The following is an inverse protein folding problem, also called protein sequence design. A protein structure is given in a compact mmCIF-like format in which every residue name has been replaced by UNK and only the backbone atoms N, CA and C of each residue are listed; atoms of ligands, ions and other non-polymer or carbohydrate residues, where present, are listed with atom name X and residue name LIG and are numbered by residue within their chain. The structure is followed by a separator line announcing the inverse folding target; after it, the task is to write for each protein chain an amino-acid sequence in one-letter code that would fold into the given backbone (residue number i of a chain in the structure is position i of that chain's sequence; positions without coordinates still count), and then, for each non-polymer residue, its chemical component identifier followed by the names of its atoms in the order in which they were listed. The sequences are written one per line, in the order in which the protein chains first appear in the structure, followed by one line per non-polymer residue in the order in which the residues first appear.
data_IF_179769353088
#
_entry.id   IF_179769353088
#
_cell.length_a   1.000
_cell.length_b   1.000
_cell.length_c   1.000
_cell.angle_alpha   90.00
_cell.angle_beta   90.00
_cell.angle_gamma   90.00
#
_symmetry.space_group_name_H-M   'P 1'
#
loop_
_entity.id
_entity.type
_entity.pdbx_description
1 polymer ?
#
# COMPACT_ATOMS: atom_id res chain seq x y z
N UNK A 1 4.58 4.55 6.16
CA UNK A 1 4.75 5.52 7.61
C UNK A 1 5.89 5.45 8.02
N UNK A 2 6.02 6.60 8.61
CA UNK A 2 7.49 7.24 9.28
C UNK A 2 6.56 7.54 10.86
N UNK A 3 7.59 6.60 11.51
CA UNK A 3 7.01 6.96 13.00
C UNK A 3 6.82 8.43 13.95
N UNK A 4 6.39 9.06 14.14
CA UNK A 4 6.13 10.55 14.25
C UNK A 4 6.82 10.36 15.59
N UNK A 5 6.80 9.88 16.73
CA UNK A 5 8.03 10.23 17.82
C UNK A 5 8.48 8.94 18.19
N UNK A 6 10.05 9.40 18.49
CA UNK A 6 10.99 8.58 18.51
C UNK A 6 10.20 8.17 19.94
N UNK A 7 10.67 6.44 20.29
CA UNK A 7 10.59 6.12 21.38
C UNK A 7 11.71 6.73 22.20
N UNK A 8 11.63 7.16 23.54
CA UNK A 8 12.69 6.88 24.53
C UNK A 8 13.94 6.32 24.63
N UNK A 9 13.54 4.96 24.30
CA UNK A 9 14.60 4.15 24.68
C UNK A 9 14.27 3.02 23.07
N UNK A 10 15.53 2.40 22.72
CA UNK A 10 15.04 1.13 21.96
C UNK A 10 16.21 0.44 22.20
N UNK A 11 16.04 -1.00 22.00
CA UNK A 11 16.98 -1.85 22.29
C UNK A 11 17.45 -2.49 21.04
N UNK A 12 18.57 -2.09 20.62
CA UNK A 12 19.48 -2.55 19.59
C UNK A 12 19.32 -4.13 18.76
N UNK A 13 18.29 -4.46 18.42
CA UNK A 13 18.77 -6.02 18.10
C UNK A 13 20.07 -6.52 17.75
N UNK A 14 21.04 -6.93 18.43
CA UNK A 14 21.73 -7.61 18.69
C UNK A 14 21.18 -9.61 17.98
N UNK A 15 22.47 -9.72 16.91
CA UNK A 15 22.17 -11.34 16.59
C UNK A 15 22.88 -12.09 18.04
N UNK A 16 21.63 -13.36 18.19
CA UNK A 16 21.52 -14.09 19.58
C UNK A 16 22.24 -14.93 18.01
N UNK A 17 22.66 -16.14 19.14
CA UNK A 17 22.88 -17.17 18.90
C UNK A 17 22.38 -18.64 19.63
N UNK A 18 22.03 -19.45 18.97
CA UNK A 18 21.08 -20.79 19.72
C UNK A 18 21.93 -21.95 19.76
N UNK A 19 23.02 -21.16 21.14
CA UNK A 19 23.88 -21.91 21.57
C UNK A 19 23.78 -22.89 22.38
N UNK A 20 24.33 -24.27 22.89
CA UNK A 20 23.68 -25.00 23.46
C UNK A 20 24.59 -25.85 24.22
N UNK A 21 24.33 -25.88 25.56
CA UNK A 21 25.87 -26.84 26.80
C UNK A 21 25.35 -27.73 27.42
N UNK A 22 26.23 -28.38 26.98
CA UNK A 22 26.12 -30.12 27.78
C UNK A 22 26.80 -30.30 29.12
N UNK A 23 26.70 -30.60 30.32
CA UNK A 23 27.63 -31.05 30.64
C UNK A 23 27.92 -32.47 30.61
N UNK A 24 29.26 -32.80 30.74
CA UNK A 24 30.27 -34.38 30.74
C UNK A 24 31.19 -34.75 32.00
N UNK A 25 31.19 -35.79 32.03
CA UNK A 25 32.11 -36.06 33.06
C UNK A 25 33.59 -34.95 32.95
N UNK A 26 34.11 -34.35 32.53
CA UNK A 26 35.14 -33.65 32.23
C UNK A 26 34.98 -32.39 32.33
N UNK A 27 33.62 -32.11 32.82
CA UNK A 27 33.34 -30.65 32.28
C UNK A 27 32.32 -30.12 31.46
N UNK A 28 31.95 -28.82 31.50
CA UNK A 28 31.53 -28.36 30.05
C UNK A 28 31.61 -28.17 28.87
N UNK A 29 30.86 -28.60 27.63
CA UNK A 29 31.11 -28.18 26.40
C UNK A 29 30.04 -27.54 25.91
N UNK A 30 30.27 -26.25 25.13
CA UNK A 30 29.21 -25.40 24.45
C UNK A 30 29.24 -25.38 23.16
N UNK A 31 28.12 -26.07 22.65
CA UNK A 31 27.79 -25.95 21.12
C UNK A 31 27.38 -24.91 20.39
N UNK A 32 28.11 -24.49 19.25
CA UNK A 32 28.08 -22.88 18.95
C UNK A 32 26.34 -23.35 17.62
N UNK A 33 25.68 -22.12 18.12
CA UNK A 33 24.25 -23.18 16.92
C UNK A 33 24.02 -22.09 16.36
N UNK A 34 23.11 -22.02 15.33
CA UNK A 34 22.83 -21.07 14.33
C UNK A 34 22.43 -19.57 14.59
N UNK A 35 22.50 -18.44 14.14
CA UNK A 35 21.53 -17.46 14.41
C UNK A 35 20.48 -17.49 14.65
N UNK A 36 19.78 -16.71 15.77
CA UNK A 36 18.66 -17.01 15.84
C UNK A 36 17.78 -15.34 15.29
N UNK A 37 16.60 -15.53 14.90
CA UNK A 37 15.56 -14.52 14.51
C UNK A 37 15.83 -12.79 15.55
N UNK A 38 15.97 -11.81 14.67
CA UNK A 38 16.19 -10.98 15.58
C UNK A 38 14.75 -10.56 16.34
N UNK A 39 14.39 -9.94 17.44
CA UNK A 39 13.67 -9.29 17.30
C UNK A 39 14.09 -7.87 18.14
N UNK A 40 12.06 -7.12 17.96
CA UNK A 40 12.88 -5.75 18.25
C UNK A 40 11.18 -5.31 18.83
N UNK A 41 11.14 -4.49 19.92
CA UNK A 41 10.02 -3.51 20.79
C UNK A 41 10.14 -2.13 20.41
N UNK A 42 9.18 -1.50 19.63
CA UNK A 42 9.25 -0.15 20.06
C UNK A 42 7.69 0.25 20.88
N UNK A 43 8.12 0.98 21.41
CA UNK A 43 6.81 1.90 22.49
C UNK A 43 7.55 3.18 22.85
N UNK A 44 6.15 3.95 21.87
CA UNK A 44 5.53 5.15 21.70
C UNK A 44 4.83 5.56 21.60
N UNK A 45 4.55 6.44 21.33
CA UNK A 45 2.68 7.05 21.05
C UNK A 45 2.80 7.89 19.68
N UNK A 46 1.36 7.55 19.42
CA UNK A 46 0.64 8.48 18.08
C UNK A 46 0.15 9.51 18.69
N UNK A 47 1.11 10.92 18.21
CA UNK A 47 0.31 12.25 18.08
C UNK A 47 -0.84 12.23 17.42
N UNK A 48 -1.78 13.09 18.11
CA UNK A 48 -3.41 13.19 17.67
C UNK A 48 -3.30 14.82 17.67
N UNK A 49 -2.67 15.74 18.48
CA UNK A 49 -2.25 17.18 18.92
C UNK A 49 -1.05 17.31 18.04
N UNK A 50 -0.76 18.77 17.72
CA UNK A 50 1.17 19.29 17.27
C UNK A 50 1.73 19.04 18.61
N UNK A 51 2.80 18.60 17.78
CA UNK A 51 4.09 18.82 19.04
C UNK A 51 5.29 18.98 18.58
N UNK A 52 6.42 19.81 18.91
CA UNK A 52 7.33 20.65 18.34
C UNK A 52 8.29 19.18 17.85
N UNK A 53 8.12 18.10 18.83
CA UNK A 53 8.96 17.25 18.30
C UNK A 53 8.59 15.66 17.46
N UNK A 54 7.40 15.98 17.06
CA UNK A 54 6.53 15.28 15.52
C UNK A 54 7.33 15.03 14.59
N UNK A 55 8.33 14.09 13.89
CA UNK A 55 9.30 14.02 13.08
C UNK A 55 8.26 13.92 11.82
N UNK A 56 7.28 13.98 11.86
CA UNK A 56 6.06 13.83 10.59
C UNK A 56 5.28 15.14 9.77
N UNK A 57 5.66 16.11 11.39
CA UNK A 57 3.99 17.00 11.57
C UNK A 57 3.08 17.11 10.85
N UNK A 58 2.94 16.04 11.18
CA UNK A 58 1.45 15.46 10.64
C UNK A 58 0.53 15.51 11.21
N UNK A 59 0.61 15.29 12.52
CA UNK A 59 -0.45 15.51 13.60
C UNK A 59 -1.47 17.52 13.63
N UNK A 60 -2.80 16.70 13.63
CA UNK A 60 -3.58 18.10 13.11
C UNK A 60 -3.54 18.04 11.92
N UNK A 61 -2.90 17.55 10.46
CA UNK A 61 -3.18 18.16 9.32
C UNK A 61 -4.33 17.46 8.82
N UNK A 62 -5.59 17.92 8.40
CA UNK A 62 -6.32 17.83 7.10
C UNK A 62 -6.52 16.57 6.77
N UNK A 63 -5.51 16.55 6.09
CA UNK A 63 -5.19 15.20 5.25
C UNK A 63 -5.00 13.36 6.00
N UNK A 64 -4.69 14.12 7.01
CA UNK A 64 -4.53 12.85 7.99
C UNK A 64 -5.90 12.74 8.86
N UNK A 65 -7.15 13.59 8.94
CA UNK A 65 -8.17 13.81 9.67
C UNK A 65 -8.60 14.55 10.35
N UNK A 66 -7.67 15.50 10.40
CA UNK A 66 -7.55 16.71 11.27
C UNK A 66 -7.54 16.15 13.08
N UNK A 67 -7.21 17.31 13.89
CA UNK A 67 -7.13 17.36 15.04
C UNK A 67 -8.39 16.07 15.71
N UNK A 68 -7.96 14.89 16.14
CA UNK A 68 -8.67 14.22 16.61
C UNK A 68 -8.71 12.59 15.78
N UNK A 69 -8.02 12.74 14.75
CA UNK A 69 -8.37 11.55 14.16
C UNK A 69 -6.92 11.30 13.57
N UNK A 70 -5.89 12.15 13.65
CA UNK A 70 -4.47 12.02 13.44
C UNK A 70 -3.83 10.56 13.54
N UNK A 71 -4.05 9.86 15.04
CA UNK A 71 -3.43 8.80 15.79
C UNK A 71 -4.36 7.78 15.34
N UNK A 72 -5.75 7.64 15.04
CA UNK A 72 -6.31 6.92 15.22
C UNK A 72 -6.07 6.62 13.37
N UNK A 73 -5.96 7.21 12.86
CA UNK A 73 -5.07 6.50 11.09
C UNK A 73 -4.21 5.80 11.19
N UNK A 74 -3.30 6.37 11.86
CA UNK A 74 -1.44 5.41 11.93
C UNK A 74 -2.17 4.26 12.59
N UNK A 75 -3.08 3.80 13.84
CA UNK A 75 -3.42 2.89 14.06
C UNK A 75 -4.05 1.94 13.42
N UNK A 76 -4.87 2.14 12.38
CA UNK A 76 -5.62 1.72 11.03
C UNK A 76 -4.68 1.01 10.25
N UNK A 77 -3.53 2.17 9.62
CA UNK A 77 -2.68 1.46 8.57
C UNK A 77 -2.09 0.44 9.34
N UNK A 78 -1.69 0.30 10.66
CA UNK A 78 -0.33 -0.75 11.00
C UNK A 78 -1.47 -1.81 11.22
N UNK A 79 -2.64 -1.80 11.42
CA UNK A 79 -3.45 -3.02 11.39
C UNK A 79 -3.78 -3.17 10.19
N UNK A 80 -3.71 -2.52 9.25
CA UNK A 80 -3.72 -3.33 7.86
C UNK A 80 -2.50 -3.73 7.52
N UNK A 81 -1.81 -3.36 7.79
CA UNK A 81 -0.48 -4.32 7.14
C UNK A 81 0.03 -5.50 7.94
N UNK A 82 -0.99 -5.59 9.61
CA UNK A 82 -0.81 -6.98 10.24
C UNK A 82 -1.76 -7.80 9.12
N UNK A 83 -3.06 -6.91 8.90
CA UNK A 83 -3.76 -7.83 8.29
C UNK A 83 -3.60 -8.19 6.26
N UNK A 84 -2.43 -7.53 6.05
CA UNK A 84 -2.28 -7.83 4.82
C UNK A 84 -1.16 -8.99 4.70
N UNK A 85 -0.71 -9.47 6.26
CA UNK A 85 -0.01 -11.16 6.47
C UNK A 85 1.58 -10.83 5.11
N UNK A 86 1.92 -9.52 4.98
CA UNK A 86 3.54 -9.43 4.00
C UNK A 86 4.40 -8.42 5.21
N UNK A 87 5.73 -9.42 5.07
CA UNK A 87 6.70 -8.86 5.43
C UNK A 87 6.74 -6.99 4.83
N UNK A 88 7.05 -6.71 6.23
CA UNK A 88 7.73 -5.11 6.42
C UNK A 88 9.06 -4.66 6.32
N UNK A 89 9.69 -3.77 6.01
CA UNK A 89 11.14 -3.18 6.22
C UNK A 89 11.34 -2.36 7.27
N UNK A 90 11.66 -2.39 7.84
CA UNK A 90 12.24 -1.36 9.12
C UNK A 90 13.28 -0.92 8.82
N UNK A 91 13.45 0.42 8.50
CA UNK A 91 14.92 1.27 8.61
C UNK A 91 14.97 1.97 9.36
N UNK A 92 16.43 2.20 10.64
CA UNK A 92 16.71 2.85 11.27
C UNK A 92 17.84 3.26 10.92
N UNK A 93 17.86 4.59 10.45
CA UNK A 93 19.27 5.28 9.55
C UNK A 93 20.22 5.42 10.95
N UNK A 94 20.51 5.82 11.61
CA UNK A 94 21.31 6.09 12.57
C UNK A 94 22.18 5.04 13.22
N UNK A 95 21.08 3.99 13.16
CA UNK A 95 21.67 2.49 13.52
C UNK A 95 22.25 1.32 12.58
N UNK A 96 21.83 2.31 11.27
CA UNK A 96 22.47 1.42 9.74
C UNK A 96 21.22 0.26 9.52
N UNK A 97 20.14 -0.14 10.35
CA UNK A 97 19.48 -0.97 10.53
C UNK A 97 18.13 -1.10 9.46
N UNK A 98 18.77 -1.98 8.70
CA UNK A 98 17.82 -2.21 7.29
C UNK A 98 17.21 -3.56 7.04
N UNK A 99 16.55 -4.18 7.70
CA UNK A 99 15.85 -5.33 7.66
C UNK A 99 14.70 -5.49 7.81
N UNK A 100 14.39 -6.63 6.91
CA UNK A 100 12.74 -7.27 6.75
C UNK A 100 11.97 -7.94 8.26
N UNK A 101 10.61 -7.47 8.32
CA UNK A 101 10.15 -8.02 9.88
C UNK A 101 8.44 -7.46 9.59
N UNK A 102 7.99 -8.89 10.45
CA UNK A 102 6.93 -8.91 10.85
C UNK A 102 6.41 -8.53 11.89
N UNK A 103 5.10 -7.85 12.00
CA UNK A 103 4.37 -7.57 13.40
C UNK A 103 3.84 -8.82 14.05
N UNK A 104 4.71 -9.04 15.11
CA UNK A 104 4.01 -9.76 16.07
C UNK A 104 3.02 -9.75 17.03
N UNK A 105 3.23 -8.91 17.54
CA UNK A 105 2.04 -7.94 18.41
C UNK A 105 1.96 -6.20 18.54
N UNK A 106 0.79 -6.06 18.35
CA UNK A 106 0.37 -4.87 18.45
C UNK A 106 -0.45 -4.60 19.48
N UNK A 107 -0.20 -3.52 20.22
CA UNK A 107 -0.98 -3.00 21.52
C UNK A 107 -1.41 -1.71 21.43
N UNK A 108 -2.29 -0.96 20.86
CA UNK A 108 -2.82 0.78 20.97
C UNK A 108 -3.48 1.00 22.63
N UNK A 109 -2.84 2.16 23.08
CA UNK A 109 -3.93 2.07 24.31
C UNK A 109 -3.89 3.94 24.41
N UNK A 110 -5.45 4.41 24.79
CA UNK A 110 -5.51 4.71 25.06
C UNK A 110 -5.95 6.09 25.97
N UNK A 111 -4.74 7.35 26.16
CA UNK A 111 -5.01 8.05 27.28
C UNK A 111 -6.12 9.17 27.23
N UNK A 112 -6.55 9.18 28.11
CA UNK A 112 -7.59 9.68 28.51
C UNK A 112 -7.58 11.80 28.28
N UNK A 113 -8.00 12.41 27.87
CA UNK A 113 -7.71 13.29 27.83
C UNK A 113 -6.93 14.37 26.64
N UNK A 114 -5.75 13.76 26.20
CA UNK A 114 -5.25 13.95 24.96
C UNK A 114 -5.67 13.54 23.52
N UNK A 115 -6.00 12.30 23.47
CA UNK A 115 -6.59 11.93 22.01
C UNK A 115 -5.18 11.00 21.61
N UNK A 116 -4.34 11.35 22.21
CA UNK A 116 -3.08 10.50 21.88
C UNK A 116 -3.23 9.03 22.34
N UNK A 117 -2.50 7.97 21.30
CA UNK A 117 -2.64 6.78 21.40
C UNK A 117 -0.99 6.10 21.77
N UNK A 118 -0.98 6.06 22.90
CA UNK A 118 0.15 5.03 23.28
C UNK A 118 0.47 3.55 22.93
N UNK A 119 1.20 3.02 22.25
CA UNK A 119 1.85 1.86 21.67
C UNK A 119 2.86 0.56 21.94
N UNK A 120 3.03 -0.23 22.06
CA UNK A 120 4.17 -1.51 21.65
C UNK A 120 3.99 -2.07 20.42
N UNK A 121 4.74 -2.10 19.99
CA UNK A 121 4.87 -2.94 18.84
C UNK A 121 6.00 -3.37 18.49
N UNK A 122 6.04 -5.05 18.71
CA UNK A 122 6.80 -6.26 18.83
C UNK A 122 6.97 -6.68 17.41
N UNK A 123 8.23 -6.72 17.01
CA UNK A 123 8.53 -7.30 15.60
C UNK A 123 9.62 -8.17 16.00
N UNK A 124 9.41 -8.81 14.62
CA UNK A 124 10.34 -10.38 14.55
C UNK A 124 10.99 -9.90 13.26
N UNK A 125 12.28 -10.64 13.40
CA UNK A 125 12.99 -10.32 11.84
C UNK A 125 12.27 -11.69 11.05
N UNK A 126 12.41 -10.95 9.45
CA UNK A 126 11.61 -11.81 8.52
C UNK A 126 12.60 -12.15 7.48
N UNK A 127 13.60 -13.24 7.71
CA UNK A 127 14.44 -13.69 6.46
C UNK A 127 13.86 -14.28 5.26
N UNK A 128 14.11 -13.53 4.27
CA UNK A 128 13.51 -13.65 2.63
C UNK A 128 14.36 -15.17 2.22
N UNK A 129 13.49 -16.56 1.98
CA UNK A 129 14.22 -17.55 1.62
C UNK A 129 14.65 -17.37 0.42
N UNK A 130 16.19 -17.82 0.20
CA UNK A 130 16.65 -17.45 -0.99
C UNK A 130 16.70 -18.27 -1.85
N UNK A 131 15.55 -18.70 -2.87
CA UNK A 131 15.25 -19.30 -3.24
C UNK A 131 16.42 -19.47 -4.74
N UNK A 132 17.02 -20.61 -4.87
CA UNK A 132 18.00 -20.93 -5.54
C UNK A 132 17.52 -21.38 -6.77
N UNK A 133 16.79 -20.89 -7.47
CA UNK A 133 15.98 -21.50 -8.98
C UNK A 133 17.40 -22.01 -9.67
N UNK A 134 17.30 -23.25 -9.66
CA UNK A 134 18.48 -23.96 -10.77
C UNK A 134 17.81 -23.33 -12.13
N UNK A 135 18.88 -22.82 -13.08
CA UNK A 135 18.28 -22.63 -14.62
C UNK A 135 18.57 -23.65 -15.07
N UNK A 136 17.19 -24.18 -15.20
CA UNK A 136 16.87 -25.83 -16.40
C UNK A 136 17.58 -25.50 -17.63
N UNK A 137 18.11 -26.07 -18.11
CA UNK A 137 18.84 -25.86 -19.28
C UNK A 137 17.93 -26.96 -20.31
N UNK A 138 16.57 -27.01 -20.15
CA UNK A 138 15.56 -27.67 -21.40
C UNK A 138 14.70 -26.46 -21.25
N UNK A 139 13.50 -26.93 -22.95
CA UNK A 139 12.60 -25.77 -23.23
C UNK A 139 11.69 -26.45 -22.40
N UNK A 140 11.47 -25.96 -20.80
CA UNK A 140 10.30 -26.72 -19.97
C UNK A 140 8.96 -25.59 -20.26
N UNK A 141 8.02 -26.31 -20.93
CA UNK A 141 6.53 -25.78 -20.97
C UNK A 141 6.29 -25.05 -19.63
N UNK A 142 5.67 -23.36 -19.30
CA UNK A 142 5.49 -23.07 -18.09
C UNK A 142 4.08 -24.23 -17.53
N UNK A 143 4.92 -25.19 -17.23
CA UNK A 143 3.77 -25.53 -15.61
C UNK A 143 3.78 -24.91 -14.67
N UNK A 144 2.90 -24.09 -14.54
CA UNK A 144 2.70 -23.48 -13.18
C UNK A 144 2.35 -23.92 -11.85
N UNK A 145 3.31 -24.24 -10.71
CA UNK A 145 2.90 -25.20 -9.50
C UNK A 145 1.42 -24.70 -9.16
N UNK A 146 0.37 -26.22 -9.02
CA UNK A 146 -1.18 -25.96 -8.83
C UNK A 146 -0.79 -25.68 -7.56
N UNK A 147 -0.49 -24.13 -7.02
CA UNK A 147 -0.90 -23.69 -5.56
C UNK A 147 -2.17 -24.14 -4.84
N UNK A 148 -2.01 -25.40 -3.84
CA UNK A 148 -3.59 -25.14 -3.25
C UNK A 148 -4.25 -23.89 -3.21
N UNK A 149 -5.41 -23.47 -3.47
CA UNK A 149 -5.97 -22.30 -3.41
C UNK A 149 -5.73 -22.02 -2.25
N UNK A 150 -5.32 -20.64 -1.61
CA UNK A 150 -5.51 -20.39 -0.40
C UNK A 150 -6.80 -20.09 -0.41
N UNK A 151 -7.37 -20.36 0.41
CA UNK A 151 -8.49 -19.74 1.50
C UNK A 151 -8.57 -19.16 1.88
N UNK A 152 -9.02 -17.42 1.75
CA UNK A 152 -8.88 -16.49 2.66
C UNK A 152 -9.75 -17.18 3.70
N UNK A 153 -9.57 -16.75 4.89
CA UNK A 153 -9.98 -16.80 6.42
C UNK A 153 -11.76 -16.17 5.82
N UNK A 154 -12.73 -16.86 6.36
CA UNK A 154 -14.07 -16.63 6.25
C UNK A 154 -14.11 -15.38 6.56
N UNK A 155 -14.37 -13.84 5.75
CA UNK A 155 -14.89 -12.35 5.23
C UNK A 155 -15.41 -12.38 6.84
N UNK A 156 -15.50 -11.78 7.47
CA UNK A 156 -16.35 -10.83 8.73
C UNK A 156 -17.04 -10.20 7.58
N UNK A 157 -18.73 -10.08 8.19
CA UNK A 157 -18.99 -9.31 6.35
C UNK A 157 -19.19 -7.86 6.33
N UNK A 158 -18.51 -7.01 6.33
CA UNK A 158 -18.42 -6.29 5.61
C UNK A 158 -19.63 -5.86 4.62
N UNK A 159 -20.40 -5.20 4.90
CA UNK A 159 -21.52 -4.47 4.28
C UNK A 159 -21.08 -4.43 3.05
N UNK A 160 -21.08 -5.51 2.26
CA UNK A 160 -20.26 -5.11 0.32
C UNK A 160 -21.85 -4.37 0.56
N UNK A 161 -21.36 -2.76 -0.29
CA UNK A 161 -22.37 -1.95 -0.97
C UNK A 161 -22.09 -2.43 -2.41
N UNK A 162 -23.15 -3.55 -2.33
CA UNK A 162 -23.23 -3.93 -4.12
C UNK A 162 -23.92 -2.95 -4.58
N UNK A 163 -23.42 -1.64 -5.04
CA UNK A 163 -23.47 -0.74 -6.21
C UNK A 163 -22.99 -1.62 -7.68
N UNK A 164 -23.10 -2.53 -7.69
CA UNK A 164 -22.71 -3.15 -8.96
C UNK A 164 -23.79 -2.35 -10.45
N UNK A 165 -23.76 -0.49 -10.35
CA UNK A 165 -24.53 -0.57 -11.34
C UNK A 165 -23.66 -1.33 -12.87
N UNK A 166 -24.91 -1.41 -13.30
CA UNK A 166 -24.41 -2.24 -14.99
C UNK A 166 -23.52 -1.00 -15.86
N UNK A 167 -22.48 -1.34 -16.11
CA UNK A 167 -21.35 -0.27 -16.88
C UNK A 167 -22.30 0.26 -17.92
N UNK A 168 -22.74 2.04 -18.21
CA UNK A 168 -23.84 2.28 -18.97
C UNK A 168 -22.95 1.99 -20.09
N UNK A 169 -24.12 2.54 -21.28
CA UNK A 169 -24.05 2.11 -23.25
C UNK A 169 -22.63 2.76 -23.18
N UNK A 170 -21.83 3.74 -23.10
CA UNK A 170 -20.57 4.50 -23.18
C UNK A 170 -18.98 3.18 -23.16
N UNK A 171 -19.42 2.28 -21.88
CA UNK A 171 -18.56 1.16 -21.39
C UNK A 171 -17.88 0.34 -22.57
N UNK A 172 -18.95 -0.47 -23.45
CA UNK A 172 -18.72 -1.26 -24.24
C UNK A 172 -18.73 -0.77 -25.82
N UNK A 173 -18.92 0.67 -26.06
CA UNK A 173 -18.37 1.07 -27.56
C UNK A 173 -17.68 0.98 -27.85
N UNK A 174 -16.95 0.52 -29.11
CA UNK A 174 -16.08 0.59 -30.28
C UNK A 174 -15.00 1.56 -29.72
N UNK A 175 -15.26 2.41 -29.46
CA UNK A 175 -14.16 3.74 -28.69
C UNK A 175 -13.65 3.21 -27.59
N UNK A 176 -14.54 2.98 -26.57
CA UNK A 176 -13.60 2.47 -24.78
C UNK A 176 -12.98 1.21 -24.81
N UNK A 177 -13.21 0.50 -26.49
CA UNK A 177 -12.59 -0.83 -26.38
C UNK A 177 -10.99 -0.47 -26.62
N UNK A 178 -11.14 0.71 -27.70
CA UNK A 178 -9.71 1.14 -28.06
C UNK A 178 -9.05 2.01 -27.67
N UNK A 179 -9.49 2.69 -26.93
CA UNK A 179 -9.14 3.03 -25.70
C UNK A 179 -8.28 2.36 -24.07
N UNK A 180 -8.70 1.73 -23.95
CA UNK A 180 -8.19 0.03 -23.04
C UNK A 180 -7.02 -0.64 -23.74
N UNK A 181 -7.28 -0.88 -24.95
CA UNK A 181 -6.64 -1.64 -25.81
C UNK A 181 -5.13 -0.95 -25.84
N UNK A 182 -5.27 0.28 -26.31
CA UNK A 182 -4.15 1.49 -26.03
C UNK A 182 -3.32 1.58 -24.75
N UNK A 183 -4.09 1.64 -23.53
CA UNK A 183 -3.63 2.26 -22.28
C UNK A 183 -3.16 0.78 -21.81
N UNK A 184 -3.85 -0.67 -22.00
CA UNK A 184 -2.84 -1.37 -22.10
C UNK A 184 -1.23 -1.98 -22.67
N UNK A 185 -1.59 -1.58 -23.76
CA UNK A 185 -0.13 -1.28 -24.80
C UNK A 185 1.16 -0.54 -23.81
N UNK A 186 0.58 0.58 -23.50
CA UNK A 186 1.89 1.36 -23.20
C UNK A 186 1.97 0.91 -22.09
N UNK A 187 1.11 -0.13 -21.00
CA UNK A 187 1.23 -0.58 -19.70
C UNK A 187 0.65 0.58 -18.88
N UNK A 188 -0.40 1.55 -19.27
CA UNK A 188 -0.66 2.02 -18.04
C UNK A 188 -1.80 1.86 -17.64
N UNK A 189 -2.67 2.42 -16.65
CA UNK A 189 -3.45 2.17 -15.39
C UNK A 189 -4.96 3.55 -15.89
N UNK A 190 -6.18 3.05 -16.36
CA UNK A 190 -7.34 3.03 -15.87
C UNK A 190 -7.54 3.58 -14.54
N UNK A 191 -7.43 4.68 -13.99
CA UNK A 191 -8.20 5.09 -12.54
C UNK A 191 -9.20 4.97 -12.31
N UNK A 192 -10.38 6.25 -13.03
CA UNK A 192 -11.73 6.39 -13.08
C UNK A 192 -12.04 6.17 -14.49
N UNK A 193 -13.25 5.83 -14.54
CA UNK A 193 -14.31 5.68 -15.73
C UNK A 193 -16.04 6.00 -15.51
N UNK A 194 -16.65 5.24 -15.79
CA UNK A 194 -17.73 5.60 -14.88
C UNK A 194 -18.47 6.43 -13.75
N UNK A 195 -18.98 7.36 -13.60
CA UNK A 195 -19.44 8.19 -12.11
C UNK A 195 -20.86 8.21 -11.78
N UNK A 196 -21.48 8.00 -10.61
CA UNK A 196 -22.45 8.21 -10.33
C UNK A 196 -22.45 9.81 -10.01
N UNK A 197 -24.14 10.65 -10.52
CA UNK A 197 -24.06 12.17 -10.95
C UNK A 197 -23.62 12.28 -9.09
N UNK A 198 -24.23 11.43 -7.80
CA UNK A 198 -23.84 12.42 -6.50
C UNK A 198 -22.22 12.09 -6.43
N UNK A 199 -21.38 11.33 -6.93
CA UNK A 199 -19.88 10.84 -6.90
C UNK A 199 -19.41 11.94 -7.51
N UNK A 200 -20.15 12.27 -9.34
CA UNK A 200 -19.58 13.71 -9.57
C UNK A 200 -19.60 15.00 -8.70
N UNK A 201 -20.99 15.18 -8.17
CA UNK A 201 -21.08 16.46 -7.46
C UNK A 201 -20.24 16.84 -6.19
N UNK A 202 -19.35 15.20 -5.37
CA UNK A 202 -18.72 15.05 -4.51
C UNK A 202 -17.47 15.86 -4.71
N UNK A 203 -17.20 15.38 -6.10
CA UNK A 203 -15.37 15.96 -6.57
C UNK A 203 -15.78 16.95 -7.24
N UNK A 204 -16.87 18.04 -7.34
CA UNK A 204 -17.22 19.27 -7.78
C UNK A 204 -16.65 19.36 -9.24
N UNK A 205 -17.49 17.91 -10.12
CA UNK A 205 -17.24 18.02 -11.38
C UNK A 205 -18.13 18.49 -12.12
N UNK A 206 -18.08 18.77 -13.50
CA UNK A 206 -18.60 19.61 -14.56
C UNK A 206 -20.68 18.65 -14.46
N UNK A 207 -21.35 19.44 -14.65
CA UNK A 207 -22.94 18.52 -14.76
C UNK A 207 -22.58 18.11 -16.12
N UNK A 208 -22.00 18.31 -16.86
CA UNK A 208 -22.09 17.98 -18.67
C UNK A 208 -20.43 16.70 -18.61
N UNK A 209 -20.09 16.44 -17.46
CA UNK A 209 -18.66 15.54 -17.52
C UNK A 209 -19.71 14.21 -18.18
N UNK A 210 -18.48 13.58 -19.38
CA UNK A 210 -18.65 12.44 -20.58
C UNK A 210 -18.64 11.60 -18.64
N UNK A 211 -17.99 11.36 -17.70
CA UNK A 211 -18.02 10.05 -16.78
C UNK A 211 -19.33 9.74 -16.43
N UNK A 212 -20.39 10.87 -16.98
CA UNK A 212 -21.46 10.32 -16.36
C UNK A 212 -22.33 9.91 -17.21
N UNK A 213 -22.20 9.30 -18.47
CA UNK A 213 -22.35 8.66 -19.49
C UNK A 213 -21.79 7.23 -19.59
N UNK A 214 -20.87 6.85 -19.13
CA UNK A 214 -19.63 6.00 -19.07
C UNK A 214 -18.74 6.50 -20.31
N UNK A 215 -18.24 7.27 -20.90
CA UNK A 215 -17.51 8.03 -22.13
C UNK A 215 -16.91 8.32 -21.88
N UNK A 216 -15.75 8.32 -20.96
CA UNK A 216 -14.68 9.04 -20.09
C UNK A 216 -13.83 7.54 -19.62
N UNK A 217 -12.25 8.00 -19.86
CA UNK A 217 -11.60 7.58 -18.80
C UNK A 217 -10.66 8.22 -18.07
N UNK A 218 -9.77 8.30 -16.92
CA UNK A 218 -8.81 8.92 -16.09
C UNK A 218 -7.80 8.42 -16.61
N UNK A 219 -6.68 8.25 -16.85
CA UNK A 219 -5.89 7.28 -17.39
C UNK A 219 -4.25 7.61 -16.54
N UNK A 220 -3.66 7.12 -15.90
CA UNK A 220 -2.51 7.49 -14.83
C UNK A 220 -1.59 6.53 -15.19
N UNK A 221 0.01 7.15 -15.08
CA UNK A 221 1.22 5.95 -14.62
C UNK A 221 2.64 7.10 -15.60
N UNK A 222 3.12 6.64 -16.11
CA UNK A 222 4.38 7.20 -16.38
C UNK A 222 4.28 8.54 -17.40
N UNK A 223 4.20 9.34 -16.92
CA UNK A 223 4.18 10.62 -17.62
C UNK A 223 4.97 10.68 -19.15
N UNK A 224 5.72 9.93 -19.83
CA UNK A 224 6.41 10.34 -21.14
C UNK A 224 5.25 8.73 -21.66
N UNK A 225 4.45 8.10 -21.23
CA UNK A 225 3.43 7.68 -22.09
C UNK A 225 2.20 7.96 -22.08
N UNK A 226 1.94 9.05 -20.89
CA UNK A 226 0.54 9.79 -21.03
C UNK A 226 0.83 10.87 -22.04
N UNK A 227 1.93 11.16 -21.92
CA UNK A 227 2.07 12.05 -23.34
C UNK A 227 1.43 11.67 -24.87
N UNK A 228 2.49 10.43 -25.05
CA UNK A 228 1.92 8.98 -26.32
C UNK A 228 0.17 8.93 -26.27
N UNK A 229 -0.15 8.60 -25.11
CA UNK A 229 -1.50 8.45 -25.43
C UNK A 229 -2.61 9.54 -25.49
N UNK A 230 -1.82 10.64 -24.62
CA UNK A 230 -2.75 12.07 -25.23
C UNK A 230 -2.70 12.10 -26.76
N UNK A 231 -1.28 12.09 -27.38
CA UNK A 231 -0.96 12.40 -28.48
C UNK A 231 -2.05 11.52 -29.37
N UNK A 232 -2.16 10.25 -28.94
CA UNK A 232 -2.96 8.96 -30.10
C UNK A 232 -4.33 9.74 -29.77
N UNK A 233 -4.42 10.10 -28.78
CA UNK A 233 -6.48 10.30 -28.19
C UNK A 233 -6.64 11.33 -29.02
N UNK A 234 -5.94 12.59 -29.11
CA UNK A 234 -6.40 13.90 -30.21
C UNK A 234 -5.77 13.17 -31.75
N UNK A 235 -5.04 12.08 -32.05
CA UNK A 235 -5.00 11.60 -33.51
C UNK A 235 -6.34 11.15 -33.59
N UNK A 236 -6.83 10.46 -33.04
CA UNK A 236 -8.23 9.27 -32.94
C UNK A 236 -9.24 10.40 -32.78
N UNK A 237 -9.45 11.72 -32.88
CA UNK A 237 -10.44 12.66 -32.78
C UNK A 237 -11.47 12.52 -31.27
N UNK A 238 -10.50 11.40 -30.23
CA UNK A 238 -11.11 11.77 -29.09
C UNK A 238 -10.98 12.98 -28.37
N UNK A 239 -11.70 13.47 -27.61
CA UNK A 239 -11.66 15.04 -26.43
C UNK A 239 -10.11 14.68 -25.46
N UNK A 240 -9.43 15.28 -25.14
CA UNK A 240 -8.01 15.02 -24.43
C UNK A 240 -7.72 15.99 -23.65
N UNK A 241 -7.93 15.71 -22.00
CA UNK A 241 -7.31 16.68 -21.51
C UNK A 241 -5.63 16.38 -20.62
N UNK A 242 -4.73 16.79 -20.94
CA UNK A 242 -3.53 16.70 -20.58
C UNK A 242 -2.69 17.95 -20.20
N UNK A 243 -2.04 18.21 -19.22
CA UNK A 243 -0.97 19.14 -19.06
C UNK A 243 -2.10 20.48 -18.95
N UNK A 244 -3.25 20.90 -18.44
CA UNK A 244 -3.92 21.76 -18.44
C UNK A 244 -4.39 21.40 -17.01
N UNK A 245 -5.00 23.03 -16.14
CA UNK A 245 -5.89 23.04 -15.29
C UNK A 245 -6.50 21.80 -15.01
N UNK A 246 -5.86 21.06 -13.54
CA UNK A 246 -7.25 20.04 -13.07
C UNK A 246 -6.33 18.32 -13.98
N UNK A 247 -5.44 18.76 -14.54
CA UNK A 247 -5.47 17.01 -15.56
C UNK A 247 -3.96 17.49 -15.74
N UNK A 248 -2.77 17.37 -14.38
CA UNK A 248 -1.02 17.25 -14.58
C UNK A 248 -0.66 16.27 -14.41
N UNK A 249 -1.18 15.30 -13.36
CA UNK A 249 -1.14 13.97 -13.06
C UNK A 249 -1.65 12.29 -13.70
N UNK A 250 -2.77 13.42 -14.71
CA UNK A 250 -3.32 11.84 -14.97
C UNK A 250 -4.13 12.26 -16.66
N UNK A 251 -4.25 12.05 -17.72
CA UNK A 251 -4.76 12.01 -18.80
C UNK A 251 -6.15 11.67 -18.87
N UNK A 252 -7.21 12.64 -19.05
CA UNK A 252 -8.75 12.56 -19.20
C UNK A 252 -8.76 11.99 -20.85
N UNK A 253 -9.80 11.34 -20.90
CA UNK A 253 -9.94 11.11 -22.40
C UNK A 253 -11.41 10.86 -22.27
N UNK A 254 -12.26 11.50 -23.46
CA UNK A 254 -13.84 10.99 -23.56
C UNK A 254 -14.04 10.62 -25.11
N UNK A 255 -15.07 10.17 -25.35
CA UNK A 255 -15.87 9.72 -26.58
C UNK A 255 -17.00 10.71 -26.63
N UNK A 256 -17.65 11.59 -25.94
CA UNK A 256 -18.84 11.90 -26.02
C UNK A 256 -18.89 13.03 -27.41
N UNK A 257 -19.82 12.73 -27.99
CA UNK A 257 -20.27 13.74 -28.93
C UNK A 257 -20.87 15.02 -28.53
N UNK A 258 -19.49 16.06 -28.62
CA UNK A 258 -20.33 16.88 -28.46
C UNK A 258 -20.55 18.32 -29.44
#
# INVERSE_FOLDING_TARGET
MQIPILPSEIDIPQTLMANETFSTVNGEIQLIGVSKVRKITITSFFPDNPYSFDKTGQAGFEGWGGQGAAAKKRVEELQRWIKRRIPIRLRIPYYDINMGVTIDNFTPKVKGGSGDIDYTLEMTEFVFPQLKVQKATGRVKPTVPKFEKYVPPPKEESKKSSNKGKPGKGYDSPQAKAVREQVKKLGLRISSAGRSAKRNKEIGGAKASAHLTDEAYDVVGNAKKLDELAAWGRKKGYFVLWRTKGHYDHVHIDWKKR
#
